data_IF_360736501951
#
_entry.id   IF_360736501951
#
_cell.length_a   1.000
_cell.length_b   1.000
_cell.length_c   1.000
_cell.angle_alpha   90.00
_cell.angle_beta   90.00
_cell.angle_gamma   90.00
#
_symmetry.space_group_name_H-M   'P 1'
#
loop_
_entity.id
_entity.type
_entity.pdbx_description
1 polymer ?
#
# COMPACT_ATOMS: atom_id res chain seq x y z
N UNK A 1 -17.96 4.51 20.16
CA UNK A 1 -16.95 4.32 19.51
C UNK A 1 -17.27 4.30 18.15
N UNK A 2 -16.74 4.87 17.07
CA UNK A 2 -17.10 4.60 15.74
C UNK A 2 -16.03 2.93 15.24
N UNK A 3 -16.67 2.30 14.91
CA UNK A 3 -15.83 0.86 14.42
C UNK A 3 -16.11 0.55 12.92
N UNK A 4 -15.11 0.42 12.15
CA UNK A 4 -15.58 -0.37 10.76
C UNK A 4 -15.21 -1.67 10.66
N UNK A 5 -16.09 -2.56 10.01
CA UNK A 5 -15.67 -3.83 9.67
C UNK A 5 -15.85 -3.88 8.29
N UNK A 6 -14.41 -4.74 8.14
CA UNK A 6 -14.28 -4.99 6.59
C UNK A 6 -13.59 -6.62 6.73
N UNK A 7 -14.56 -6.64 5.64
CA UNK A 7 -14.77 -8.03 5.37
C UNK A 7 -15.68 -8.54 4.40
N UNK A 8 -15.08 -9.46 3.18
CA UNK A 8 -15.99 -9.53 1.39
C UNK A 8 -16.98 -10.38 2.01
N UNK A 9 -16.93 -10.90 2.79
CA UNK A 9 -18.36 -11.91 3.58
C UNK A 9 -18.86 -11.19 4.23
N UNK A 10 -20.48 -11.05 3.28
CA UNK A 10 -21.95 -10.31 4.11
C UNK A 10 -22.20 -11.09 5.33
N UNK A 11 -21.94 -12.23 5.58
CA UNK A 11 -22.55 -12.84 6.85
C UNK A 11 -21.59 -13.19 7.82
N UNK A 12 -20.17 -12.27 7.31
CA UNK A 12 -19.37 -12.36 8.40
C UNK A 12 -19.33 -11.60 8.89
N UNK A 13 -19.70 -9.99 8.53
CA UNK A 13 -20.05 -8.47 8.76
C UNK A 13 -21.14 -8.40 9.40
N UNK A 14 -22.22 -9.38 9.38
CA UNK A 14 -23.52 -9.70 10.09
C UNK A 14 -23.02 -10.09 11.43
N UNK A 15 -22.65 -11.02 11.40
CA UNK A 15 -21.94 -11.51 12.87
C UNK A 15 -21.31 -11.23 13.49
N UNK A 16 -20.47 -10.43 13.35
CA UNK A 16 -19.08 -9.12 13.96
C UNK A 16 -20.15 -7.87 14.30
N UNK A 17 -21.26 -7.24 13.57
CA UNK A 17 -22.38 -6.64 14.13
C UNK A 17 -23.11 -6.67 15.63
N UNK A 18 -23.39 -8.31 15.22
CA UNK A 18 -24.17 -8.73 16.21
C UNK A 18 -23.10 -8.88 17.20
N UNK A 19 -22.43 -9.25 17.36
CA UNK A 19 -21.55 -9.31 18.52
C UNK A 19 -20.96 -7.96 19.00
N UNK A 20 -21.03 -7.01 18.19
CA UNK A 20 -20.45 -5.84 18.73
C UNK A 20 -21.75 -5.09 19.64
N UNK A 21 -22.72 -4.73 19.05
CA UNK A 21 -24.07 -4.60 19.52
C UNK A 21 -24.02 -5.42 20.95
N UNK A 22 -23.92 -6.52 20.74
CA UNK A 22 -23.72 -7.13 22.23
C UNK A 22 -22.73 -6.68 23.13
N UNK A 23 -22.29 -6.29 22.79
CA UNK A 23 -20.69 -5.63 23.35
C UNK A 23 -21.02 -4.54 24.05
N UNK A 24 -21.95 -3.53 23.13
CA UNK A 24 -22.09 -2.22 23.57
C UNK A 24 -23.29 -1.34 22.34
N UNK A 25 -24.50 -1.44 22.69
CA UNK A 25 -25.35 -0.74 21.24
C UNK A 25 -25.56 0.46 21.20
N UNK A 26 -24.26 1.35 21.79
CA UNK A 26 -24.10 2.56 21.23
C UNK A 26 -23.24 2.79 20.70
N UNK A 27 -22.22 2.04 19.89
CA UNK A 27 -21.31 1.91 18.96
C UNK A 27 -22.00 2.19 17.34
N UNK A 28 -21.13 3.39 16.78
CA UNK A 28 -21.65 3.36 15.54
C UNK A 28 -20.46 2.34 14.35
N UNK A 29 -21.32 1.87 13.55
CA UNK A 29 -20.80 0.77 12.95
C UNK A 29 -21.03 0.89 11.87
N UNK A 30 -19.50 1.00 11.08
CA UNK A 30 -19.60 1.49 9.63
C UNK A 30 -19.23 -0.41 8.93
N UNK A 31 -19.25 -0.56 7.34
CA UNK A 31 -18.79 -1.66 6.85
C UNK A 31 -18.25 -1.16 5.17
N UNK A 32 -17.43 -2.24 5.18
CA UNK A 32 -16.48 -1.94 3.99
C UNK A 32 -16.43 -3.78 3.74
N UNK A 33 -16.45 -3.54 1.78
CA UNK A 33 -15.96 -5.50 1.67
C UNK A 33 -14.60 -5.66 0.78
N UNK A 34 -14.23 -4.40 1.00
CA UNK A 34 -12.59 -4.79 0.43
C UNK A 34 -11.69 -3.51 0.96
N UNK A 35 -10.66 -3.80 0.73
CA UNK A 35 -9.41 -3.29 1.14
C UNK A 35 -9.88 -1.44 0.62
N UNK A 36 -10.22 -1.05 -0.65
CA UNK A 36 -9.79 -0.12 -0.86
C UNK A 36 -11.71 0.65 -0.67
N UNK A 37 -12.55 0.22 -0.41
CA UNK A 37 -13.63 0.65 0.05
C UNK A 37 -13.65 0.75 1.31
N UNK A 38 -12.65 0.24 2.09
CA UNK A 38 -12.46 0.16 3.65
C UNK A 38 -11.50 1.71 3.89
N UNK A 39 -10.00 2.04 2.90
CA UNK A 39 -9.81 3.23 2.85
C UNK A 39 -10.21 4.21 2.66
N UNK A 40 -11.54 4.01 1.98
CA UNK A 40 -12.20 5.88 1.78
C UNK A 40 -13.35 5.81 2.77
N UNK A 41 -13.91 4.65 3.26
CA UNK A 41 -14.52 5.38 4.53
C UNK A 41 -13.51 5.54 5.61
N UNK A 42 -12.74 5.26 5.81
CA UNK A 42 -11.85 6.06 7.15
C UNK A 42 -11.17 7.23 6.49
N UNK A 43 -10.78 7.80 5.45
CA UNK A 43 -11.03 9.00 5.26
C UNK A 43 -12.20 10.00 5.34
N UNK A 44 -13.03 9.44 4.99
CA UNK A 44 -14.39 10.34 5.09
C UNK A 44 -14.70 9.83 6.40
N UNK A 45 -15.11 9.05 7.29
CA UNK A 45 -15.46 9.03 8.80
C UNK A 45 -14.54 9.02 9.98
N UNK A 46 -13.31 8.66 9.55
CA UNK A 46 -12.05 8.63 10.81
C UNK A 46 -12.36 7.67 11.50
N UNK A 47 -12.69 6.29 11.94
CA UNK A 47 -13.43 5.54 12.71
C UNK A 47 -12.13 5.45 13.82
N UNK A 48 -12.52 4.63 14.91
CA UNK A 48 -11.66 4.57 15.65
C UNK A 48 -10.72 3.55 16.26
N UNK A 49 -11.56 2.27 15.10
CA UNK A 49 -10.96 0.70 15.47
C UNK A 49 -11.55 0.40 13.94
N UNK A 50 -10.73 -0.32 13.21
CA UNK A 50 -10.82 -1.38 11.80
C UNK A 50 -10.77 -2.66 12.50
N UNK A 51 -11.98 -3.43 12.60
CA UNK A 51 -12.02 -5.21 12.27
C UNK A 51 -11.78 -5.44 10.85
N UNK A 52 -10.85 -5.89 10.60
CA UNK A 52 -10.19 -5.89 9.28
C UNK A 52 -9.95 -7.71 8.86
N UNK A 53 -10.71 -8.19 8.12
CA UNK A 53 -10.43 -9.34 7.67
C UNK A 53 -8.74 -9.39 6.59
N UNK A 54 -7.93 -10.36 6.64
CA UNK A 54 -7.04 -10.65 5.97
C UNK A 54 -6.79 -10.99 4.44
N UNK A 55 -7.80 -11.77 4.05
CA UNK A 55 -7.78 -12.44 2.86
C UNK A 55 -9.30 -11.82 2.24
N UNK A 56 -8.91 -10.86 1.44
CA UNK A 56 -9.70 -10.58 0.56
C UNK A 56 -9.38 -9.90 -0.62
N UNK A 57 -10.71 -9.77 -1.86
CA UNK A 57 -10.19 -9.62 -3.51
C UNK A 57 -9.98 -7.97 -3.46
N UNK A 58 -9.12 -8.07 -4.49
CA UNK A 58 -8.49 -6.27 -4.98
C UNK A 58 -7.34 -6.02 -4.53
N UNK A 59 -8.15 -5.77 -2.62
CA UNK A 59 -6.60 -5.44 -1.79
C UNK A 59 -6.88 -6.12 -0.84
N UNK A 60 -6.48 -6.73 0.08
CA UNK A 60 -5.87 -7.46 0.85
C UNK A 60 -5.82 -7.04 2.49
N UNK A 61 -6.45 -7.63 3.19
CA UNK A 61 -6.25 -7.01 4.88
C UNK A 61 -4.80 -6.28 5.08
N UNK A 62 -3.35 -6.93 5.16
CA UNK A 62 -2.45 -6.56 5.38
C UNK A 62 -2.05 -5.58 4.80
N UNK A 63 -1.92 -5.02 2.81
CA UNK A 63 -2.00 -4.42 2.33
C UNK A 63 -2.83 -2.91 2.83
N UNK A 64 -4.10 -3.56 2.64
CA UNK A 64 -5.27 -2.44 3.75
C UNK A 64 -4.58 -2.01 5.12
N UNK A 65 -4.15 -2.85 5.92
CA UNK A 65 -3.70 -2.23 7.40
C UNK A 65 -2.37 -1.42 6.99
N UNK A 66 -1.32 -1.72 6.28
CA UNK A 66 -0.09 -0.72 5.63
C UNK A 66 -0.47 0.59 5.20
N UNK A 67 -1.73 0.56 3.98
CA UNK A 67 -2.12 2.49 3.76
C UNK A 67 -2.70 3.03 4.89
N UNK A 68 -3.65 2.24 5.75
CA UNK A 68 -4.33 2.95 7.04
C UNK A 68 -3.00 3.28 7.94
N UNK A 69 -2.15 2.80 8.13
CA UNK A 69 -0.80 2.73 9.00
C UNK A 69 -0.16 4.55 8.70
N UNK A 70 -0.47 4.80 7.11
CA UNK A 70 -0.53 6.05 6.36
C UNK A 70 -0.80 7.24 6.81
N UNK A 71 -1.91 6.90 7.07
CA UNK A 71 -3.23 8.15 7.43
C UNK A 71 -2.47 9.09 8.24
N UNK A 72 -2.94 10.41 8.39
CA UNK A 72 -2.28 11.29 9.67
C UNK A 72 -2.76 10.90 10.67
N UNK A 73 -4.17 9.88 11.14
CA UNK A 73 -4.77 9.54 12.31
C UNK A 73 -5.00 8.42 11.78
N UNK A 74 -4.44 7.75 12.09
CA UNK A 74 -4.11 5.95 12.14
C UNK A 74 -5.04 5.38 12.96
N UNK A 75 -6.11 4.60 12.30
CA UNK A 75 -7.50 3.92 13.17
C UNK A 75 -6.58 2.81 13.78
N UNK A 76 -6.72 2.50 15.11
CA UNK A 76 -6.66 1.05 15.58
C UNK A 76 -6.98 0.10 14.85
N UNK A 77 -6.44 -0.89 14.19
CA UNK A 77 -6.31 -2.43 13.51
C UNK A 77 -6.26 -3.81 14.37
N UNK A 78 -7.31 -4.42 14.14
CA UNK A 78 -7.54 -5.51 14.40
C UNK A 78 -8.18 -6.76 13.51
N UNK A 79 -7.01 -7.48 13.66
CA UNK A 79 -7.21 -8.52 12.70
C UNK A 79 -8.10 -9.97 13.12
N UNK A 80 -9.18 -9.91 11.86
CA UNK A 80 -10.12 -10.96 12.14
C UNK A 80 -9.64 -12.16 10.61
N UNK A 81 -9.52 -13.22 11.15
CA UNK A 81 -8.85 -14.34 9.76
C UNK A 81 -9.24 -15.84 10.51
N UNK A 82 -9.63 -16.84 9.19
CA UNK A 82 -9.44 -17.98 9.73
C UNK A 82 -8.23 -18.52 9.55
N UNK A 83 -6.96 -18.04 9.30
CA UNK A 83 -6.07 -18.81 8.91
C UNK A 83 -4.58 -18.10 9.81
N UNK A 84 -3.75 -19.12 10.46
CA UNK A 84 -3.19 -18.86 11.36
C UNK A 84 -1.44 -18.24 11.30
N UNK A 85 -1.52 -18.95 9.41
CA UNK A 85 0.14 -18.13 9.31
C UNK A 85 0.40 -16.67 9.27
N UNK A 86 -0.60 -15.82 8.97
CA UNK A 86 -0.49 -14.63 9.07
C UNK A 86 -0.17 -13.69 10.53
N UNK A 87 -0.46 -14.52 11.55
CA UNK A 87 0.19 -13.79 13.01
C UNK A 87 1.40 -12.99 13.55
N UNK A 88 2.17 -13.49 12.22
CA UNK A 88 3.82 -12.73 12.69
C UNK A 88 3.46 -11.55 11.67
N UNK A 89 3.20 -11.68 10.50
CA UNK A 89 2.77 -10.35 9.83
C UNK A 89 1.78 -9.09 10.15
N UNK A 90 0.83 -9.28 11.40
CA UNK A 90 -0.24 -8.72 11.44
C UNK A 90 0.63 -8.09 12.99
N UNK A 91 1.50 -8.86 13.77
CA UNK A 91 2.62 -8.16 14.48
C UNK A 91 3.44 -7.01 14.05
N UNK A 92 4.15 -7.54 12.34
CA UNK A 92 4.93 -6.22 11.96
C UNK A 92 3.86 -5.54 11.90
N UNK A 93 2.98 -4.60 11.42
CA UNK A 93 2.04 -4.23 11.01
C UNK A 93 1.38 -3.58 12.18
N UNK A 94 2.35 -3.87 13.85
CA UNK A 94 1.33 -3.03 15.09
C UNK A 94 0.37 -3.35 15.19
N UNK A 95 -0.58 -4.16 14.31
CA UNK A 95 -2.15 -4.38 15.00
C UNK A 95 -2.15 -4.39 16.22
N UNK A 96 -3.12 -3.76 17.31
CA UNK A 96 -3.87 -4.05 18.04
C UNK A 96 -4.26 -5.55 18.68
N UNK A 97 -4.53 -6.24 17.97
CA UNK A 97 -4.78 -7.77 18.16
C UNK A 97 -5.00 -8.07 17.00
N UNK A 98 -4.81 -9.60 17.24
CA UNK A 98 -5.67 -10.68 16.18
C UNK A 98 -6.99 -11.70 16.55
N UNK A 99 -7.80 -11.78 15.84
CA UNK A 99 -8.73 -12.60 16.08
C UNK A 99 -8.62 -13.96 15.12
N UNK A 100 -8.91 -14.89 15.47
CA UNK A 100 -9.24 -15.91 14.48
C UNK A 100 -10.72 -16.56 14.32
N UNK A 101 -11.04 -16.76 13.44
CA UNK A 101 -12.61 -16.87 13.25
C UNK A 101 -12.75 -18.30 13.62
N UNK A 102 -13.77 -18.99 14.46
CA UNK A 102 -15.47 -17.91 14.64
C UNK A 102 -14.80 -17.10 15.78
N UNK A 103 -14.91 -15.58 15.59
CA UNK A 103 -14.55 -14.21 16.70
C UNK A 103 -15.77 -14.81 18.19
N UNK A 104 -15.23 -14.74 18.92
CA UNK A 104 -15.71 -15.06 20.59
C UNK A 104 -16.13 -13.62 21.20
N UNK A 105 -17.43 -13.67 21.52
CA UNK A 105 -17.49 -12.34 22.11
C UNK A 105 -16.48 -11.62 23.20
N UNK A 106 -16.18 -12.52 24.03
CA UNK A 106 -14.57 -12.40 25.06
C UNK A 106 -13.58 -11.91 24.37
N UNK A 107 -13.26 -12.55 23.52
CA UNK A 107 -12.01 -12.14 22.58
C UNK A 107 -12.55 -10.43 22.08
N UNK A 108 -13.48 -10.71 21.16
CA UNK A 108 -13.56 -9.51 20.88
C UNK A 108 -13.60 -8.32 21.42
N UNK A 109 -14.10 -8.28 23.03
CA UNK A 109 -14.23 -7.41 23.98
C UNK A 109 -12.86 -7.16 24.22
N UNK A 110 -12.51 -7.88 24.72
CA UNK A 110 -10.35 -7.88 25.19
C UNK A 110 -9.93 -6.87 23.78
N UNK A 111 -9.85 -7.01 22.76
CA UNK A 111 -9.21 -6.79 21.75
C UNK A 111 -9.68 -5.24 21.68
N UNK A 112 -11.30 -4.76 21.92
CA UNK A 112 -11.36 -3.42 21.74
C UNK A 112 -11.12 -2.74 23.04
N UNK A 113 -11.07 -3.25 24.07
CA UNK A 113 -10.35 -2.74 25.53
C UNK A 113 -8.95 -2.82 25.09
N UNK A 114 -8.04 -3.43 24.83
CA UNK A 114 -6.38 -2.96 23.99
C UNK A 114 -6.45 -1.67 22.95
N UNK A 115 -7.39 -1.90 22.35
CA UNK A 115 -7.34 -0.40 21.02
C UNK A 115 -7.48 0.88 21.75
N UNK A 116 -8.03 1.15 22.73
CA UNK A 116 -8.63 1.88 23.69
C UNK A 116 -7.27 3.05 24.74
N UNK A 117 -6.36 1.38 24.87
CA UNK A 117 -5.36 2.08 25.42
C UNK A 117 -4.16 2.20 24.20
N UNK A 118 -3.88 2.07 23.29
CA UNK A 118 -2.54 1.97 22.49
C UNK A 118 -2.89 3.71 21.81
N UNK A 119 -4.33 4.28 21.69
CA UNK A 119 -4.33 5.04 20.63
C UNK A 119 -3.31 6.59 21.00
N UNK A 120 -2.45 5.85 22.48
CA UNK A 120 -1.28 7.02 22.77
C UNK A 120 -0.19 7.01 22.86
N UNK A 121 0.54 5.74 22.19
CA UNK A 121 1.86 5.31 21.97
C UNK A 121 2.42 5.18 20.30
N UNK A 122 1.77 5.08 19.45
CA UNK A 122 2.35 4.01 19.00
C UNK A 122 2.17 4.95 17.17
N UNK A 123 2.22 5.87 16.92
CA UNK A 123 2.53 7.25 15.91
C UNK A 123 3.87 7.25 15.28
N UNK A 124 4.93 7.31 16.05
CA UNK A 124 6.40 7.14 15.98
C UNK A 124 6.94 6.21 15.24
N UNK A 125 6.87 4.91 15.39
CA UNK A 125 7.68 4.20 15.21
C UNK A 125 7.70 3.23 13.69
N UNK A 126 6.64 3.29 12.85
CA UNK A 126 5.82 2.73 11.69
C UNK A 126 7.02 2.71 10.71
N UNK A 127 7.42 3.84 10.17
CA UNK A 127 7.82 4.20 9.16
C UNK A 127 9.52 3.34 8.62
N UNK A 128 10.03 2.78 9.58
CA UNK A 128 11.12 1.99 9.16
C UNK A 128 11.62 1.04 9.31
N UNK A 129 10.72 -0.28 9.64
CA UNK A 129 10.67 -1.46 9.52
C UNK A 129 9.85 -2.55 9.03
N UNK A 130 9.74 -2.33 7.41
CA UNK A 130 8.82 -3.05 6.46
C UNK A 130 9.97 -3.60 5.24
N UNK A 131 10.66 -5.02 6.29
CA UNK A 131 11.33 -5.73 4.32
C UNK A 131 10.36 -7.08 4.99
N UNK A 132 8.87 -6.77 4.60
CA UNK A 132 8.07 -7.94 4.43
C UNK A 132 8.36 -8.39 2.82
N UNK A 133 7.79 -9.63 2.51
CA UNK A 133 8.29 -9.52 0.83
C UNK A 133 6.69 -10.08 0.48
N UNK A 134 5.81 -9.37 0.47
CA UNK A 134 4.62 -9.21 -0.17
C UNK A 134 4.48 -7.81 -1.08
N UNK A 135 4.60 -7.86 -2.33
CA UNK A 135 4.25 -6.57 -3.05
C UNK A 135 3.19 -6.10 -3.27
N UNK A 136 2.90 -4.99 -2.85
CA UNK A 136 1.78 -4.49 -2.60
C UNK A 136 1.13 -4.45 -4.20
N UNK A 137 -0.42 -4.01 -4.27
CA UNK A 137 -0.77 -3.71 -5.50
C UNK A 137 -0.56 -2.62 -5.89
N UNK A 138 -0.94 -1.73 -4.56
CA UNK A 138 -0.84 -0.74 -4.70
C UNK A 138 -0.06 0.09 -3.57
N UNK A 139 0.74 2.00 -4.29
CA UNK A 139 1.62 2.57 -3.70
C UNK A 139 0.64 3.69 -3.09
N UNK A 140 0.56 4.41 -1.88
CA UNK A 140 0.32 4.86 -1.50
C UNK A 140 1.04 6.45 -1.63
N UNK A 141 0.63 7.65 -2.14
CA UNK A 141 0.91 8.76 -1.39
C UNK A 141 0.18 9.73 -0.57
N UNK A 142 0.73 10.71 -0.02
CA UNK A 142 0.30 10.69 0.86
C UNK A 142 0.10 12.84 0.75
N UNK A 143 -0.57 13.15 0.89
CA UNK A 143 -0.71 14.83 0.07
C UNK A 143 -2.04 15.31 0.79
N UNK A 144 -1.40 15.96 1.82
CA UNK A 144 -2.72 17.34 2.81
C UNK A 144 -3.30 16.01 3.46
N UNK A 145 -3.15 15.45 3.65
CA UNK A 145 -4.12 14.49 4.61
C UNK A 145 -4.89 13.31 3.83
N UNK A 146 -4.64 13.95 2.42
CA UNK A 146 -5.51 12.07 1.70
C UNK A 146 -4.34 11.47 1.18
N UNK A 147 -5.01 10.14 1.16
CA UNK A 147 -4.05 8.97 0.58
C UNK A 147 -4.46 8.89 -0.92
N UNK A 148 -3.63 9.36 -1.72
CA UNK A 148 -3.62 8.87 -3.28
C UNK A 148 -3.17 7.74 -3.10
N UNK A 149 -4.00 6.24 -4.27
CA UNK A 149 -3.81 5.23 -4.28
C UNK A 149 -3.91 5.27 -5.65
N UNK A 150 -2.55 4.82 -6.11
CA UNK A 150 -1.29 4.35 -7.53
C UNK A 150 -1.21 2.88 -7.44
N UNK A 151 -1.92 2.22 -8.55
CA UNK A 151 -2.31 0.99 -8.62
C UNK A 151 -0.20 0.83 -9.67
N UNK A 152 0.17 -0.02 -8.66
CA UNK A 152 1.56 -0.27 -9.45
C UNK A 152 1.39 -0.71 -10.84
N UNK A 153 0.59 -1.75 -11.41
CA UNK A 153 0.90 -2.06 -13.15
C UNK A 153 0.54 -0.75 -13.60
N UNK A 154 -0.11 0.34 -13.60
CA UNK A 154 -0.04 2.21 -14.31
C UNK A 154 0.95 2.63 -13.98
N UNK A 155 1.63 2.33 -13.11
CA UNK A 155 3.36 3.03 -12.96
C UNK A 155 4.21 2.94 -14.21
N UNK A 156 4.85 4.24 -14.63
CA UNK A 156 5.26 4.43 -15.85
C UNK A 156 6.84 4.59 -15.99
N UNK A 157 7.21 5.27 -14.50
CA UNK A 157 8.57 5.51 -13.39
C UNK A 157 8.28 6.27 -12.27
N UNK A 158 9.72 5.70 -11.77
CA UNK A 158 9.61 6.19 -10.53
C UNK A 158 11.12 6.85 -10.38
N UNK A 159 11.68 8.05 -9.86
CA UNK A 159 12.42 9.14 -10.21
C UNK A 159 12.84 9.75 -8.77
N UNK A 160 14.03 9.27 -7.50
CA UNK A 160 14.12 9.73 -6.48
C UNK A 160 14.79 11.63 -7.13
N UNK A 161 14.24 12.37 -6.16
CA UNK A 161 14.88 13.92 -5.85
C UNK A 161 14.38 14.07 -5.23
N UNK A 162 15.53 14.45 -4.52
CA UNK A 162 16.24 15.17 -2.81
C UNK A 162 15.80 14.62 -1.84
N UNK A 163 14.27 14.50 -1.40
CA UNK A 163 14.23 13.43 0.10
C UNK A 163 12.66 12.78 -0.40
N UNK A 164 12.17 12.90 -1.64
CA UNK A 164 11.08 11.90 -2.34
C UNK A 164 11.30 11.49 -3.34
N UNK A 165 10.41 10.19 -3.80
CA UNK A 165 10.44 9.76 -5.21
C UNK A 165 9.04 10.12 -6.04
N UNK A 166 9.45 10.67 -6.79
CA UNK A 166 8.21 11.28 -7.57
C UNK A 166 7.59 10.11 -8.27
N UNK A 167 6.11 9.70 -8.17
CA UNK A 167 5.67 8.73 -9.37
C UNK A 167 5.34 8.70 -10.33
N UNK A 168 5.21 8.69 -11.65
CA UNK A 168 4.20 8.90 -12.75
C UNK A 168 3.89 7.63 -13.39
N UNK A 169 2.25 8.01 -13.19
CA UNK A 169 1.40 7.20 -13.57
C UNK A 169 0.21 7.56 -13.91
N UNK A 170 -0.37 7.07 -15.16
CA UNK A 170 -1.55 7.35 -16.11
C UNK A 170 -1.45 9.04 -16.59
N UNK A 171 -0.16 9.32 -16.80
CA UNK A 171 -0.12 10.66 -17.16
C UNK A 171 -0.41 12.24 -16.15
N UNK A 172 -0.26 11.27 -14.66
CA UNK A 172 0.14 11.81 -13.52
C UNK A 172 1.46 12.01 -12.66
N UNK A 173 1.79 13.09 -11.68
CA UNK A 173 2.92 12.66 -10.73
C UNK A 173 1.94 12.43 -9.70
N UNK A 174 2.76 11.96 -8.08
CA UNK A 174 2.39 12.18 -7.32
C UNK A 174 4.08 12.05 -6.22
N UNK A 175 3.64 12.13 -5.02
CA UNK A 175 5.31 12.06 -4.47
C UNK A 175 5.26 11.14 -3.31
N UNK A 176 6.11 9.58 -3.31
CA UNK A 176 6.18 8.86 -2.11
C UNK A 176 7.47 9.42 -1.25
N UNK A 177 7.04 8.64 -0.08
CA UNK A 177 8.25 9.17 1.02
C UNK A 177 9.18 7.88 1.23
N UNK A 178 9.14 6.99 0.29
CA UNK A 178 9.79 5.47 -0.25
C UNK A 178 10.95 5.66 -0.79
N UNK A 179 11.86 5.09 -0.53
CA UNK A 179 12.83 4.97 -1.35
C UNK A 179 12.84 4.11 -2.50
N UNK A 180 13.84 4.27 -3.80
CA UNK A 180 14.03 3.91 -4.73
C UNK A 180 14.06 2.53 -4.97
N UNK A 181 15.52 1.86 -3.59
CA UNK A 181 15.72 1.17 -3.39
C UNK A 181 14.93 -0.53 -2.86
N UNK A 182 13.84 0.37 -1.97
CA UNK A 182 12.73 -0.17 -1.07
C UNK A 182 12.01 -0.68 -2.44
N UNK A 183 11.50 -0.06 -2.91
CA UNK A 183 10.47 -0.51 -4.30
C UNK A 183 10.88 -1.01 -5.30
N UNK A 184 12.19 -1.20 -5.89
CA UNK A 184 13.16 -2.02 -6.48
C UNK A 184 13.11 -3.26 -5.79
N UNK A 185 13.53 -3.44 -4.26
CA UNK A 185 13.57 -5.03 -3.90
C UNK A 185 11.77 -5.40 -3.48
N UNK A 186 11.08 -4.59 -3.58
CA UNK A 186 9.79 -5.28 -3.41
C UNK A 186 8.87 -5.37 -5.00
N UNK A 187 9.49 -5.03 -6.38
CA UNK A 187 9.19 -5.01 -7.31
C UNK A 187 9.95 -6.02 -7.78
N UNK A 188 10.84 -7.10 -7.81
CA UNK A 188 11.98 -7.60 -8.54
C UNK A 188 10.93 -7.83 -9.93
N UNK A 189 11.64 -7.17 -11.10
CA UNK A 189 11.64 -7.55 -12.48
C UNK A 189 10.02 -6.51 -12.74
N UNK A 190 9.79 -5.70 -12.06
CA UNK A 190 8.45 -4.85 -12.50
C UNK A 190 9.04 -3.86 -13.31
N UNK A 191 10.43 -3.00 -12.56
CA UNK A 191 10.74 -1.94 -12.97
C UNK A 191 11.95 -1.81 -13.32
N UNK A 192 12.75 -1.59 -14.36
CA UNK A 192 14.22 -1.40 -15.22
C UNK A 192 14.99 -0.37 -14.43
N UNK A 193 16.30 -0.48 -14.23
CA UNK A 193 16.87 0.76 -13.18
C UNK A 193 17.60 1.39 -14.59
N UNK A 194 17.43 2.67 -14.69
CA UNK A 194 17.91 3.51 -15.67
C UNK A 194 19.38 4.11 -15.43
N UNK A 195 19.30 4.90 -14.25
CA UNK A 195 19.80 5.52 -13.50
C UNK A 195 19.81 5.46 -12.38
N UNK A 196 20.86 6.07 -11.15
CA UNK A 196 21.05 5.83 -9.73
C UNK A 196 19.91 6.40 -9.16
N UNK A 197 18.90 7.16 -9.66
CA UNK A 197 17.75 8.04 -9.05
C UNK A 197 16.69 7.48 -10.16
N UNK A 198 16.73 6.56 -10.91
CA UNK A 198 15.47 6.34 -11.95
C UNK A 198 15.63 4.73 -12.56
N UNK A 199 14.14 4.35 -12.22
CA UNK A 199 13.37 3.01 -12.52
C UNK A 199 11.98 3.44 -13.32
N UNK A 200 11.90 2.61 -14.64
CA UNK A 200 11.38 2.61 -15.40
C UNK A 200 10.18 1.26 -15.62
N UNK A 201 9.35 1.29 -16.00
CA UNK A 201 8.60 0.30 -16.45
C UNK A 201 8.37 0.05 -17.84
N UNK A 202 9.45 -1.46 -17.96
CA UNK A 202 10.01 -1.40 -19.12
C UNK A 202 8.41 -1.44 -20.14
N UNK A 203 6.93 -2.15 -19.92
CA UNK A 203 6.33 -1.74 -20.93
C UNK A 203 5.27 -0.02 -21.32
N UNK A 204 5.72 0.92 -20.40
CA UNK A 204 5.92 2.35 -20.70
C UNK A 204 7.16 2.65 -21.58
N UNK A 205 7.97 2.26 -21.93
CA UNK A 205 9.09 2.58 -22.94
C UNK A 205 8.59 2.86 -24.48
N UNK A 206 8.75 4.29 -25.29
CA UNK A 206 8.27 4.05 -26.31
C UNK A 206 9.48 4.21 -26.93
N UNK A 207 10.34 4.80 -26.92
CA UNK A 207 11.78 4.92 -27.95
C UNK A 207 13.09 5.02 -26.90
N UNK A 208 14.09 4.49 -27.62
CA UNK A 208 15.63 5.04 -27.00
C UNK A 208 16.32 6.02 -28.11
N UNK A 209 16.88 7.16 -27.65
CA UNK A 209 17.36 8.15 -28.58
C UNK A 209 18.71 8.49 -27.88
N UNK A 210 19.89 8.63 -28.76
CA UNK A 210 20.75 9.61 -28.60
C UNK A 210 21.04 11.18 -28.61
N UNK A 211 21.22 11.93 -27.89
CA UNK A 211 20.72 13.59 -27.83
C UNK A 211 22.20 13.79 -28.57
N UNK A 212 22.17 14.87 -28.81
CA UNK A 212 23.49 16.29 -29.06
C UNK A 212 24.43 16.26 -27.60
N UNK A 213 23.78 15.99 -26.50
CA UNK A 213 24.94 15.82 -25.67
C UNK A 213 25.91 14.22 -25.64
N UNK A 214 25.79 13.42 -26.44
CA UNK A 214 26.19 12.21 -26.82
C UNK A 214 25.43 10.98 -25.46
N UNK A 215 24.95 11.67 -24.75
CA UNK A 215 23.68 11.03 -23.66
C UNK A 215 22.90 10.02 -24.75
N UNK A 216 22.54 8.90 -24.05
CA UNK A 216 21.25 8.21 -24.40
C UNK A 216 20.23 8.17 -23.59
N UNK A 217 18.67 8.79 -23.71
CA UNK A 217 17.59 9.08 -23.27
C UNK A 217 16.38 7.80 -23.86
N UNK A 218 15.95 7.20 -23.03
CA UNK A 218 14.42 6.81 -22.88
C UNK A 218 13.48 7.46 -22.65
N UNK A 219 11.97 7.37 -23.85
CA UNK A 219 11.15 8.40 -24.39
C UNK A 219 10.06 7.27 -23.69
N UNK A 220 8.91 7.56 -22.60
CA UNK A 220 7.94 6.81 -22.28
C UNK A 220 6.38 7.37 -23.29
N UNK A 221 5.29 6.51 -23.33
CA UNK A 221 4.63 6.80 -23.80
C UNK A 221 3.57 7.95 -23.33
N UNK A 222 3.44 7.75 -22.22
CA UNK A 222 2.31 9.23 -21.65
C UNK A 222 3.39 10.42 -20.88
N UNK A 223 4.56 10.36 -21.13
CA UNK A 223 5.72 11.79 -20.60
C UNK A 223 6.66 12.21 -21.39
N UNK A 224 6.11 13.43 -22.01
CA UNK A 224 7.22 14.26 -22.77
C UNK A 224 8.90 14.93 -22.31
N UNK A 225 8.99 14.26 -21.02
CA UNK A 225 10.90 14.35 -21.13
C UNK A 225 11.21 13.32 -21.33
N UNK A 226 12.28 13.29 -21.61
CA UNK A 226 13.64 12.26 -21.91
C UNK A 226 13.90 11.48 -20.42
N UNK A 227 14.16 10.70 -20.37
CA UNK A 227 15.32 9.81 -19.12
C UNK A 227 16.09 9.87 -19.80
N UNK A 228 17.53 10.17 -18.63
CA UNK A 228 18.85 9.85 -18.99
C UNK A 228 19.36 8.83 -18.91
N UNK A 229 19.85 7.84 -19.51
CA UNK A 229 20.74 6.45 -19.17
C UNK A 229 21.91 6.44 -19.02
N UNK A 230 22.17 5.87 -17.74
CA UNK A 230 23.77 6.00 -17.33
C UNK A 230 24.41 5.05 -17.99
N UNK A 231 25.78 5.28 -17.85
CA UNK A 231 26.38 4.30 -18.70
C UNK A 231 26.64 3.00 -17.72
N UNK A 232 26.82 2.97 -16.80
CA UNK A 232 26.81 1.38 -16.14
C UNK A 232 25.59 0.80 -16.40
N UNK A 233 24.01 1.32 -16.82
CA UNK A 233 22.89 0.36 -17.01
C UNK A 233 22.58 -0.04 -18.73
N UNK A 234 23.34 1.17 -19.40
CA UNK A 234 22.95 0.63 -20.25
C UNK A 234 22.65 -0.74 -21.27
N UNK A 235 23.80 -1.87 -20.62
CA UNK A 235 23.78 -3.43 -21.07
C UNK A 235 22.32 -3.55 -21.09
N UNK A 236 22.00 -3.12 -19.85
CA UNK A 236 20.95 -3.71 -19.21
C UNK A 236 19.08 -3.40 -19.92
N UNK A 237 19.41 -1.64 -20.20
CA UNK A 237 18.71 -1.51 -21.03
C UNK A 237 18.60 -1.87 -22.53
N UNK A 238 19.76 -2.14 -23.06
CA UNK A 238 19.53 -2.74 -24.52
C UNK A 238 19.01 -4.35 -24.35
N UNK A 239 19.59 -4.88 -23.59
CA UNK A 239 19.15 -6.39 -23.68
C UNK A 239 17.37 -6.29 -23.27
N UNK A 240 17.07 -5.22 -22.38
CA UNK A 240 15.41 -5.24 -22.27
C UNK A 240 14.91 -4.64 -23.11
N UNK A 241 15.00 -4.26 -24.02
CA UNK A 241 14.86 -3.18 -24.97
C UNK A 241 14.60 -4.18 -26.46
N UNK A 242 15.62 -5.61 -26.56
CA UNK A 242 15.58 -6.16 -27.47
C UNK A 242 14.59 -7.31 -27.73
N UNK A 243 14.28 -7.54 -25.73
CA UNK A 243 13.06 -8.51 -25.55
C UNK A 243 11.65 -7.88 -25.79
N UNK A 244 11.88 -6.38 -25.77
CA UNK A 244 10.94 -5.47 -26.25
C UNK A 244 10.12 -5.47 -27.73
N UNK A 245 10.84 -5.70 -28.41
CA UNK A 245 11.31 -5.58 -30.14
C UNK A 245 11.38 -4.21 -30.32
N UNK A 246 11.61 -3.02 -29.17
CA UNK A 246 12.32 -1.47 -29.51
C UNK A 246 13.65 -1.77 -29.67
N UNK A 247 14.11 -2.07 -30.74
CA UNK A 247 15.58 -1.85 -31.26
C UNK A 247 16.12 -0.85 -32.15
#
# INVERSE_FOLDING_TARGET
>A
MKILIVDDETLARERLKDLLMDIDPEQQLLEADNGLAALAVCERESPDVVLLDIRMPVMDGLETAYHLAALEHPPAVIFTTAYQDHAIQAFELQAVDYLMKPIRRDRLQTALQRSRLIKRAAVATLMEQTDTAVSRSHLSASSYGKIELIPVAEISYLKAEQKYVTVGWSGKESLLNESLKSLENEYPGRFLRIHRNTLIAPGAIQSMKKEKDGVYYLYLKDVDTGFPVSRRHMHGVRHTLKHLGLS
#
